data_IF_837973392990
#
_entry.id   IF_837973392990
#
_cell.length_a   1.000
_cell.length_b   1.000
_cell.length_c   1.000
_cell.angle_alpha   90.00
_cell.angle_beta   90.00
_cell.angle_gamma   90.00
#
_symmetry.space_group_name_H-M   'P 1'
#
loop_
_entity.id
_entity.type
_entity.pdbx_description
1 polymer ?
#
# COMPACT_ATOMS: atom_id res chain seq x y z
N UNK A 1 -5.03 -13.90 19.24
CA UNK A 1 -4.18 -14.45 18.00
C UNK A 1 -3.87 -13.60 17.20
N UNK A 2 -4.41 -12.27 16.58
CA UNK A 2 -4.82 -11.73 15.59
C UNK A 2 -4.10 -10.30 15.35
N UNK A 3 -3.46 -9.55 16.77
CA UNK A 3 -3.24 -7.83 16.33
C UNK A 3 -1.65 -7.67 16.01
N UNK A 4 -0.95 -9.00 16.73
CA UNK A 4 0.73 -8.51 15.99
C UNK A 4 0.64 -9.10 14.43
N UNK A 5 -0.07 -9.49 13.49
CA UNK A 5 0.36 -9.55 12.43
C UNK A 5 -0.18 -8.52 11.61
N UNK A 6 -1.81 -8.20 12.04
CA UNK A 6 -1.97 -6.97 11.36
C UNK A 6 -0.86 -5.43 11.72
N UNK A 7 -0.75 -5.61 12.97
CA UNK A 7 0.48 -4.55 12.83
C UNK A 7 1.79 -4.45 12.16
N UNK A 8 2.02 -5.66 12.15
CA UNK A 8 3.30 -6.19 11.08
C UNK A 8 3.27 -5.69 9.44
N UNK A 9 1.82 -5.83 8.86
CA UNK A 9 1.97 -5.68 7.72
C UNK A 9 1.40 -3.97 7.21
N UNK A 10 0.65 -3.66 7.99
CA UNK A 10 0.42 -1.73 7.98
C UNK A 10 2.34 -1.10 8.06
N UNK A 11 3.07 -1.60 9.12
CA UNK A 11 4.50 -0.83 8.79
C UNK A 11 5.33 -1.61 8.19
N UNK A 12 4.87 -2.79 6.86
CA UNK A 12 5.74 -3.30 5.36
C UNK A 12 5.19 -2.13 4.79
N UNK A 13 3.75 -2.05 4.45
CA UNK A 13 2.87 -0.99 3.66
C UNK A 13 3.50 0.53 3.29
N UNK A 14 3.10 1.18 4.51
CA UNK A 14 3.78 2.53 4.76
C UNK A 14 5.43 2.48 4.44
N UNK A 15 6.59 1.48 5.05
CA UNK A 15 7.67 1.57 4.37
C UNK A 15 8.22 1.62 2.88
N UNK A 16 7.16 0.72 2.18
CA UNK A 16 7.29 0.78 0.62
C UNK A 16 6.65 2.21 0.13
N UNK A 17 5.70 2.34 0.70
CA UNK A 17 5.08 3.46 0.09
C UNK A 17 5.92 5.15 0.46
N UNK A 18 6.41 5.34 1.86
CA UNK A 18 7.89 6.10 2.21
C UNK A 18 8.80 5.64 0.92
N UNK A 19 9.53 4.42 1.02
CA UNK A 19 10.34 4.51 -0.19
C UNK A 19 10.46 5.30 -1.42
N UNK A 20 8.98 4.37 -1.99
CA UNK A 20 8.74 4.75 -3.49
C UNK A 20 8.47 6.09 -3.37
N UNK A 21 7.95 6.96 -2.28
CA UNK A 21 7.78 8.22 -2.31
C UNK A 21 9.18 8.97 -2.24
N UNK A 22 9.85 8.42 -1.22
CA UNK A 22 11.25 9.34 -1.40
C UNK A 22 12.31 8.97 -2.36
N UNK A 23 11.74 7.99 -3.58
CA UNK A 23 12.37 8.01 -4.53
C UNK A 23 11.87 8.38 -5.81
N UNK A 24 10.93 9.19 -5.60
CA UNK A 24 10.20 9.96 -6.60
C UNK A 24 9.64 9.08 -8.05
N UNK A 25 9.26 7.97 -7.37
CA UNK A 25 8.23 6.96 -8.42
C UNK A 25 6.58 6.69 -8.21
N UNK A 26 5.86 6.93 -8.97
CA UNK A 26 4.21 6.51 -8.41
C UNK A 26 3.96 5.38 -8.62
N UNK A 27 2.88 4.88 -8.12
CA UNK A 27 3.07 3.40 -7.51
C UNK A 27 2.92 2.90 -9.16
N UNK A 28 2.29 3.28 -10.25
CA UNK A 28 2.41 2.55 -11.71
C UNK A 28 3.32 2.83 -11.86
N UNK A 29 4.72 3.52 -12.03
CA UNK A 29 5.81 3.22 -12.41
C UNK A 29 7.14 2.12 -11.52
N UNK A 30 6.42 2.18 -10.05
CA UNK A 30 6.65 1.15 -9.21
C UNK A 30 6.49 -0.36 -9.73
N UNK A 31 5.45 -0.46 -10.44
CA UNK A 31 5.06 -1.75 -11.18
C UNK A 31 5.11 -2.10 -11.69
N UNK A 32 5.51 -1.06 -12.86
CA UNK A 32 6.50 -1.79 -14.24
C UNK A 32 7.45 -2.20 -13.44
N UNK A 33 8.30 -1.45 -13.02
CA UNK A 33 9.61 -1.68 -12.32
C UNK A 33 10.04 -3.15 -11.77
N UNK A 34 8.69 -3.57 -10.83
CA UNK A 34 8.80 -4.83 -10.09
C UNK A 34 8.10 -5.63 -10.67
N UNK A 35 7.53 -5.45 -12.16
CA UNK A 35 7.42 -6.47 -13.18
C UNK A 35 5.64 -6.92 -12.10
N UNK A 36 4.79 -6.42 -11.59
CA UNK A 36 3.77 -7.11 -10.84
C UNK A 36 2.40 -5.74 -11.25
N UNK A 37 1.12 -6.18 -11.52
CA UNK A 37 0.25 -5.36 -11.39
C UNK A 37 0.34 -4.15 -10.61
N UNK A 38 -0.16 -2.97 -11.12
CA UNK A 38 -0.49 -1.80 -10.76
C UNK A 38 -1.33 -2.18 -9.35
N UNK A 39 -2.50 -3.00 -9.69
CA UNK A 39 -3.39 -3.42 -8.88
C UNK A 39 -2.73 -4.19 -7.04
N UNK A 40 -1.72 -5.24 -7.46
CA UNK A 40 -1.35 -5.61 -6.84
C UNK A 40 -0.40 -4.46 -5.34
N UNK A 41 0.66 -3.26 -6.43
CA UNK A 41 1.12 -2.14 -5.19
C UNK A 41 0.02 -1.72 -4.84
N UNK A 42 -1.61 -1.21 -4.99
CA UNK A 42 -2.40 -0.68 -4.57
C UNK A 42 -2.90 -1.36 -3.02
N UNK A 43 -3.34 -2.27 -3.54
CA UNK A 43 -3.76 -3.52 -2.88
C UNK A 43 -2.52 -4.12 -1.04
N UNK A 44 -0.88 -3.71 -1.85
CA UNK A 44 -0.18 -3.45 -1.02
C UNK A 44 0.16 -2.45 0.10
N UNK A 45 -0.01 -1.46 -0.75
CA UNK A 45 0.48 -0.15 0.44
C UNK A 45 -0.97 0.51 1.34
N UNK A 46 -1.93 0.15 0.06
CA UNK A 46 -3.52 0.08 0.80
C UNK A 46 -4.01 -0.69 2.08
N UNK A 47 -3.15 -2.28 2.20
CA UNK A 47 -3.22 -2.86 3.12
C UNK A 47 -4.69 -3.89 2.85
N UNK A 48 -5.09 -4.13 1.79
CA UNK A 48 -6.08 -4.57 1.25
C UNK A 48 -7.47 -3.37 1.43
N UNK A 49 -8.51 -3.78 0.41
CA UNK A 49 -9.39 -3.16 -0.30
C UNK A 49 -9.96 -2.34 1.03
N UNK A 50 -9.82 -0.77 0.98
CA UNK A 50 -10.66 0.08 1.96
C UNK A 50 -12.08 -0.26 1.73
N UNK A 51 -12.81 -0.39 2.20
CA UNK A 51 -14.31 -0.43 2.63
C UNK A 51 -14.80 0.63 1.76
N UNK A 52 -16.11 0.17 0.76
CA UNK A 52 -16.26 1.34 0.09
C UNK A 52 -17.00 2.08 0.68
N UNK A 53 -17.64 2.08 2.22
CA UNK A 53 -18.75 2.70 3.05
C UNK A 53 -18.17 3.71 4.26
N UNK A 54 -16.37 3.89 4.06
CA UNK A 54 -15.86 5.24 4.43
C UNK A 54 -16.05 6.81 3.78
N UNK A 55 -17.11 7.62 4.41
CA UNK A 55 -17.29 8.89 3.87
C UNK A 55 -15.99 9.40 4.09
N UNK A 56 -15.65 10.40 3.41
CA UNK A 56 -14.32 11.47 3.51
C UNK A 56 -15.29 12.12 4.64
N UNK A 57 -14.71 12.56 5.27
CA UNK A 57 -14.05 12.89 7.15
C UNK A 57 -13.92 14.60 6.15
N UNK A 58 -14.84 15.70 6.46
CA UNK A 58 -14.61 17.08 6.43
C UNK A 58 -13.94 17.37 7.72
#
# INVERSE_FOLDING_TARGET
YNNTRKMSRVKLAEKIKKRREKIGLTQEALARKANISYNTIIKLETGGIKDPDLPPKN
#
